data_IF_874851449167
#
_entry.id   IF_874851449167
#
_cell.length_a   1.000
_cell.length_b   1.000
_cell.length_c   1.000
_cell.angle_alpha   90.00
_cell.angle_beta   90.00
_cell.angle_gamma   90.00
#
_symmetry.space_group_name_H-M   'P 1'
#
loop_
_entity.id
_entity.type
_entity.pdbx_description
1 polymer ?
#
# COMPACT_ATOMS: atom_id res chain seq x y z
N UNK A 1 -0.33 14.30 -8.91
CA UNK A 1 1.06 13.48 -10.01
C UNK A 1 0.54 12.50 -10.47
N UNK A 2 0.23 12.24 -12.05
CA UNK A 2 -0.52 11.36 -12.73
C UNK A 2 0.63 9.86 -12.14
N UNK A 3 0.28 8.66 -11.06
CA UNK A 3 1.15 7.67 -11.07
C UNK A 3 0.19 6.79 -12.43
N UNK A 4 1.05 6.43 -13.03
CA UNK A 4 0.60 5.65 -14.32
C UNK A 4 0.50 4.16 -13.05
N UNK A 5 -0.77 3.55 -14.28
CA UNK A 5 -1.08 2.40 -13.38
C UNK A 5 -0.54 1.44 -13.05
N UNK A 6 0.15 -0.04 -12.55
CA UNK A 6 0.69 -1.11 -12.78
C UNK A 6 0.68 -1.45 -14.46
N UNK A 7 -0.68 -1.32 -14.70
CA UNK A 7 -1.15 -2.12 -15.80
C UNK A 7 -0.67 -1.31 -16.95
N UNK A 8 -0.31 -0.12 -17.21
CA UNK A 8 -0.02 0.38 -18.39
C UNK A 8 1.58 0.63 -18.05
N UNK A 9 2.14 0.85 -17.07
CA UNK A 9 3.70 0.25 -16.87
C UNK A 9 4.12 -1.33 -17.65
N UNK A 10 2.96 -1.86 -17.16
CA UNK A 10 3.46 -3.24 -17.75
C UNK A 10 2.99 -3.30 -19.61
N UNK A 11 2.25 -2.59 -19.75
CA UNK A 11 2.23 -2.50 -21.72
C UNK A 11 2.75 -1.83 -21.91
N UNK A 12 3.57 -0.69 -21.52
CA UNK A 12 5.09 0.00 -21.70
C UNK A 12 5.90 -0.40 -21.84
N UNK A 13 6.42 -1.15 -20.88
CA UNK A 13 7.16 -2.33 -20.76
C UNK A 13 7.49 -2.77 -21.68
N UNK A 14 6.53 -3.84 -21.82
CA UNK A 14 6.15 -5.13 -23.66
C UNK A 14 6.25 -4.27 -24.59
N UNK A 15 6.37 -2.77 -24.45
CA UNK A 15 6.26 -2.21 -26.24
C UNK A 15 7.77 -2.00 -25.97
N UNK A 16 8.66 -1.89 -25.51
CA UNK A 16 10.12 -1.16 -24.69
C UNK A 16 9.61 0.70 -24.86
N UNK A 17 8.88 1.22 -24.36
CA UNK A 17 8.78 2.40 -24.29
C UNK A 17 9.27 2.60 -22.72
N UNK A 18 9.40 1.93 -22.26
CA UNK A 18 10.21 2.43 -20.93
C UNK A 18 11.53 1.72 -20.64
N UNK A 19 12.45 2.24 -20.25
CA UNK A 19 13.94 2.24 -19.95
C UNK A 19 13.77 1.01 -18.45
N UNK A 20 14.65 0.15 -18.72
CA UNK A 20 14.74 -0.66 -16.96
C UNK A 20 15.40 0.05 -15.68
N UNK A 21 15.71 1.66 -16.05
CA UNK A 21 15.61 2.31 -14.91
C UNK A 21 14.07 3.54 -15.02
N UNK A 22 13.33 3.54 -15.94
CA UNK A 22 12.28 3.93 -15.76
C UNK A 22 11.33 3.21 -15.03
N UNK A 23 11.22 1.96 -15.43
CA UNK A 23 10.57 0.67 -15.39
C UNK A 23 10.79 0.39 -13.66
N UNK A 24 11.72 0.13 -12.90
CA UNK A 24 12.53 0.35 -11.15
C UNK A 24 11.96 1.50 -10.75
N UNK A 25 11.84 2.69 -11.34
CA UNK A 25 11.94 3.85 -10.51
C UNK A 25 9.93 3.97 -10.61
N UNK A 26 9.36 3.52 -11.47
CA UNK A 26 7.71 3.49 -11.74
C UNK A 26 7.67 2.27 -10.14
N UNK A 27 8.35 0.98 -10.53
CA UNK A 27 7.60 0.18 -9.53
C UNK A 27 8.06 0.41 -7.63
N UNK A 28 9.22 1.51 -7.91
CA UNK A 28 9.13 1.88 -6.72
C UNK A 28 8.18 2.63 -5.77
N UNK A 29 8.39 3.63 -6.35
CA UNK A 29 6.95 4.40 -6.31
C UNK A 29 5.59 3.57 -5.81
N UNK A 30 5.28 3.26 -6.69
CA UNK A 30 4.17 1.86 -6.48
C UNK A 30 4.06 1.30 -5.42
N UNK A 31 5.31 1.08 -4.87
CA UNK A 31 5.64 0.08 -3.66
C UNK A 31 5.68 1.17 -2.29
N UNK A 32 6.12 1.85 -2.34
CA UNK A 32 5.77 2.90 -1.62
C UNK A 32 4.33 3.40 -1.47
N UNK A 33 3.98 3.85 -2.32
CA UNK A 33 2.14 4.20 -2.57
C UNK A 33 1.37 3.16 -1.97
N UNK A 34 1.41 2.06 -2.26
CA UNK A 34 1.37 0.78 -1.14
C UNK A 34 1.18 0.19 0.00
N UNK A 35 2.43 0.74 0.58
CA UNK A 35 2.86 0.73 1.91
C UNK A 35 1.95 1.33 2.71
N UNK A 36 2.12 2.84 2.08
CA UNK A 36 2.02 4.16 2.91
C UNK A 36 -0.33 3.92 3.09
N UNK A 37 -0.65 3.13 2.33
CA UNK A 37 -2.06 3.06 2.48
C UNK A 37 -2.08 1.93 3.18
N UNK A 38 -1.05 0.29 3.58
CA UNK A 38 -1.54 -0.79 4.24
C UNK A 38 -1.30 0.58 5.92
N UNK A 39 0.20 1.32 5.87
CA UNK A 39 -0.12 1.86 6.84
C UNK A 39 -1.49 2.59 7.85
N UNK A 40 -1.26 3.16 6.51
CA UNK A 40 -3.39 3.47 6.48
C UNK A 40 -4.16 3.19 7.65
N UNK A 41 -4.62 2.14 6.72
CA UNK A 41 -5.28 0.94 6.71
C UNK A 41 -5.49 0.12 8.30
N UNK A 42 -4.01 0.16 8.64
CA UNK A 42 -3.50 -0.60 9.77
C UNK A 42 -3.94 0.18 10.92
N UNK A 43 -3.42 1.51 10.86
CA UNK A 43 -3.81 2.45 11.88
C UNK A 43 -5.48 2.76 11.92
N UNK A 44 -6.41 2.52 10.95
CA UNK A 44 -7.73 2.97 10.81
C UNK A 44 -8.44 1.42 11.51
N UNK A 45 -7.28 0.00 11.13
CA UNK A 45 -8.24 -0.72 11.72
C UNK A 45 -7.80 -1.11 13.41
N UNK A 46 -6.58 -0.38 13.97
CA UNK A 46 -6.13 0.00 15.09
C UNK A 46 -7.00 0.94 15.89
N UNK A 47 -7.14 1.92 15.29
CA UNK A 47 -8.41 2.98 15.85
C UNK A 47 -9.87 2.07 15.87
N UNK A 48 -10.26 1.06 15.18
CA UNK A 48 -11.47 0.34 14.91
C UNK A 48 -11.70 -0.34 16.10
N UNK A 49 -10.80 -0.96 16.89
CA UNK A 49 -10.93 -2.09 17.59
C UNK A 49 -10.70 -1.07 19.01
N UNK A 50 -12.38 -0.92 19.35
CA UNK A 50 -12.45 -0.38 21.10
C UNK A 50 -12.46 -1.95 21.89
N UNK A 51 -12.19 -2.75 21.29
CA UNK A 51 -12.98 -4.07 22.06
C UNK A 51 -11.54 -5.03 22.27
N UNK A 52 -10.85 -5.38 23.48
CA UNK A 52 -10.57 -6.38 24.53
C UNK A 52 -10.88 -6.11 25.93
N UNK A 53 -11.88 -5.39 26.29
CA UNK A 53 -12.25 -6.03 27.50
C UNK A 53 -12.14 -7.12 27.42
N UNK A 54 -11.04 -7.74 28.14
CA UNK A 54 -10.70 -9.50 28.61
C UNK A 54 -12.09 -9.67 29.51
N UNK A 55 -12.75 -10.46 28.86
CA UNK A 55 -14.18 -11.43 29.73
C UNK A 55 -13.59 -11.59 31.02
N UNK A 56 -12.63 -12.53 31.09
CA UNK A 56 -12.03 -12.93 32.68
C UNK A 56 -11.66 -11.51 33.42
N UNK A 57 -11.96 -10.76 33.58
CA UNK A 57 -11.23 -9.97 34.73
C UNK A 57 -12.85 -9.13 35.50
N UNK A 58 -13.34 -9.99 36.46
CA UNK A 58 -14.38 -9.28 37.59
C UNK A 58 -13.68 -7.85 37.58
N UNK A 59 -14.46 -7.21 37.69
CA UNK A 59 -14.17 -5.56 38.55
C UNK A 59 -14.11 -5.95 40.07
N UNK A 60 -12.52 -5.35 40.39
CA UNK A 60 -12.06 -4.95 41.22
C UNK A 60 -11.94 -3.31 41.36
#
# INVERSE_FOLDING_TARGET
MATHSPSDLRQRWARSELTEQQAIGHLIQHLLLVYERLDEIEKRLHRRDPTEPDPRKPSA
#
